data_IF_312071687873
#
_entry.id   IF_312071687873
#
_cell.length_a   1.000
_cell.length_b   1.000
_cell.length_c   1.000
_cell.angle_alpha   90.00
_cell.angle_beta   90.00
_cell.angle_gamma   90.00
#
_symmetry.space_group_name_H-M   'P 1'
#
loop_
_entity.id
_entity.type
_entity.pdbx_description
1 polymer ?
#
# COMPACT_ATOMS: atom_id res chain seq x y z
N UNK A 1 4.64 -26.60 -28.88
CA UNK A 1 5.39 -25.05 -28.87
C UNK A 1 4.94 -23.79 -27.16
N UNK A 2 6.16 -23.71 -26.90
CA UNK A 2 5.63 -22.83 -25.69
C UNK A 2 5.06 -21.43 -26.18
N UNK A 3 3.78 -21.69 -25.35
CA UNK A 3 2.70 -20.16 -25.60
C UNK A 3 3.49 -18.86 -25.12
N UNK A 4 3.61 -17.87 -25.76
CA UNK A 4 4.47 -16.93 -24.95
C UNK A 4 3.43 -15.99 -24.40
N UNK A 5 3.10 -15.45 -23.32
CA UNK A 5 2.19 -14.33 -22.83
C UNK A 5 2.77 -13.44 -22.43
N UNK A 6 2.32 -12.39 -23.11
CA UNK A 6 2.91 -10.34 -22.47
C UNK A 6 1.34 -10.10 -21.79
N UNK A 7 1.62 -9.50 -20.69
CA UNK A 7 0.66 -9.01 -20.10
C UNK A 7 0.53 -7.18 -20.48
N UNK A 8 -1.07 -6.66 -21.21
CA UNK A 8 -1.02 -5.69 -21.98
C UNK A 8 -2.67 -4.99 -20.81
N UNK A 9 -1.98 -3.68 -20.39
CA UNK A 9 -3.18 -3.08 -19.44
C UNK A 9 -3.91 -2.04 -20.61
N UNK A 10 -5.55 -2.66 -20.34
CA UNK A 10 -6.51 -2.52 -21.47
C UNK A 10 -7.69 -1.69 -20.15
N UNK A 11 -8.20 -0.89 -20.61
CA UNK A 11 -9.19 0.06 -20.51
C UNK A 11 -10.19 -0.52 -19.85
N UNK A 12 -11.19 -1.20 -18.78
CA UNK A 12 -12.43 -1.34 -18.59
C UNK A 12 -13.24 -0.62 -18.02
N UNK A 13 -14.85 -0.89 -18.46
CA UNK A 13 -15.59 0.49 -18.09
C UNK A 13 -16.04 -0.95 -16.97
N UNK A 14 -15.80 -0.22 -15.65
CA UNK A 14 -16.90 -0.99 -14.70
C UNK A 14 -17.80 0.12 -13.41
N UNK A 15 -19.00 -0.18 -13.90
CA UNK A 15 -20.20 0.79 -13.01
C UNK A 15 -19.42 2.42 -13.43
N UNK A 16 -19.66 2.19 -15.16
CA UNK A 16 -19.40 4.38 -15.32
C UNK A 16 -17.92 4.99 -15.20
N UNK A 17 -16.76 4.11 -14.57
CA UNK A 17 -15.97 4.08 -14.64
C UNK A 17 -14.67 3.58 -15.40
N UNK A 18 -13.77 4.21 -15.83
CA UNK A 18 -12.87 3.65 -16.50
C UNK A 18 -11.70 2.91 -15.35
N UNK A 19 -11.14 2.17 -15.64
CA UNK A 19 -10.44 0.81 -14.81
C UNK A 19 -9.21 0.12 -15.97
N UNK A 20 -7.91 0.44 -14.94
CA UNK A 20 -6.77 -0.62 -15.99
C UNK A 20 -7.29 -1.58 -15.32
N UNK A 21 -7.11 -2.68 -16.27
CA UNK A 21 -7.30 -3.70 -15.97
C UNK A 21 -5.71 -4.35 -16.84
N UNK A 22 -4.84 -5.28 -15.83
CA UNK A 22 -4.22 -6.29 -16.83
C UNK A 22 -4.56 -7.50 -17.81
N UNK A 23 -4.76 -7.79 -18.63
CA UNK A 23 -4.82 -8.62 -19.65
C UNK A 23 -3.76 -9.45 -20.21
N UNK A 24 -3.66 -10.80 -20.06
CA UNK A 24 -2.60 -11.63 -20.30
C UNK A 24 -3.20 -12.03 -22.07
N UNK A 25 -2.42 -11.61 -22.77
CA UNK A 25 -2.78 -12.10 -24.20
C UNK A 25 -1.48 -13.03 -24.79
N UNK A 26 -1.54 -14.26 -25.53
CA UNK A 26 -0.92 -14.80 -26.07
C UNK A 26 -0.19 -14.31 -27.45
N UNK A 27 0.77 -14.18 -27.11
CA UNK A 27 1.41 -13.69 -28.40
C UNK A 27 2.56 -14.43 -29.11
N UNK A 28 2.95 -14.36 -30.58
CA UNK A 28 3.78 -14.77 -31.62
C UNK A 28 5.26 -14.60 -30.79
N UNK A 29 6.17 -15.32 -31.13
CA UNK A 29 7.59 -16.02 -30.47
C UNK A 29 7.90 -14.31 -30.83
N UNK A 30 7.87 -13.75 -32.33
CA UNK A 30 8.48 -12.60 -32.61
C UNK A 30 8.47 -11.37 -32.24
N UNK A 31 6.77 -11.52 -32.17
CA UNK A 31 6.46 -10.41 -30.97
C UNK A 31 6.98 -9.94 -29.54
N UNK A 32 6.71 -11.40 -29.22
CA UNK A 32 7.20 -11.66 -27.96
C UNK A 32 8.87 -10.87 -27.74
N UNK A 33 9.74 -11.21 -28.55
CA UNK A 33 11.25 -11.03 -28.49
C UNK A 33 11.29 -9.44 -28.59
N UNK A 34 10.37 -8.91 -29.88
CA UNK A 34 10.42 -7.98 -29.87
C UNK A 34 10.45 -6.74 -28.85
N UNK A 35 9.29 -7.12 -28.01
CA UNK A 35 8.77 -6.31 -27.03
C UNK A 35 9.64 -6.58 -25.58
N UNK A 36 10.07 -7.52 -25.65
CA UNK A 36 11.15 -7.94 -24.53
C UNK A 36 12.46 -7.63 -24.71
N UNK A 37 12.85 -7.28 -25.70
CA UNK A 37 14.39 -6.90 -26.19
C UNK A 37 14.79 -5.18 -25.13
N UNK A 38 14.08 -4.71 -25.27
CA UNK A 38 14.18 -2.97 -24.47
C UNK A 38 14.74 -3.34 -22.94
N UNK A 39 13.58 -4.26 -22.65
CA UNK A 39 13.52 -4.89 -21.09
C UNK A 39 14.84 -5.20 -20.85
N UNK A 40 15.24 -6.61 -21.89
CA UNK A 40 16.40 -7.45 -21.34
C UNK A 40 17.92 -6.09 -21.50
N UNK A 41 17.71 -5.33 -22.50
CA UNK A 41 18.86 -4.61 -22.46
C UNK A 41 19.05 -3.60 -21.34
N UNK A 42 18.06 -3.10 -20.86
CA UNK A 42 17.98 -2.51 -19.44
C UNK A 42 18.26 -3.27 -18.20
N UNK A 43 17.81 -4.15 -18.45
CA UNK A 43 18.40 -5.65 -17.20
C UNK A 43 19.57 -5.78 -17.39
N UNK A 44 19.78 -6.65 -18.35
CA UNK A 44 21.57 -6.25 -18.73
C UNK A 44 22.36 -5.42 -18.51
N UNK A 45 21.91 -3.96 -19.01
CA UNK A 45 22.74 -2.66 -18.32
C UNK A 45 22.85 -3.18 -16.71
N UNK A 46 21.71 -3.00 -16.06
CA UNK A 46 21.64 -3.42 -14.40
C UNK A 46 22.35 -4.21 -14.37
N UNK A 47 22.53 -5.64 -14.19
CA UNK A 47 23.27 -6.47 -13.83
C UNK A 47 24.64 -6.91 -14.43
N UNK A 48 25.30 -5.79 -15.10
CA UNK A 48 26.63 -5.10 -15.58
C UNK A 48 27.22 -4.30 -14.88
N UNK A 49 26.13 -3.43 -14.16
CA UNK A 49 26.30 -2.45 -13.04
C UNK A 49 26.85 -2.72 -12.10
N UNK A 50 25.77 -3.82 -11.64
CA UNK A 50 25.73 -4.20 -10.18
C UNK A 50 27.62 -5.18 -9.74
N UNK A 51 27.74 -5.96 -11.13
CA UNK A 51 28.63 -6.75 -11.09
C UNK A 51 30.10 -5.74 -10.91
N UNK A 52 30.04 -4.85 -11.87
CA UNK A 52 31.26 -3.88 -11.93
C UNK A 52 31.72 -3.06 -10.28
N UNK A 53 30.18 -2.97 -9.88
CA UNK A 53 30.01 -2.68 -8.08
C UNK A 53 30.23 -3.81 -6.84
N UNK A 54 29.93 -5.37 -7.48
CA UNK A 54 30.58 -5.83 -6.50
C UNK A 54 31.78 -6.61 -6.31
N UNK A 55 32.70 -6.53 -8.02
CA UNK A 55 34.21 -6.28 -7.91
C UNK A 55 34.66 -5.22 -7.51
N UNK A 56 34.26 -3.95 -7.32
CA UNK A 56 34.38 -2.89 -6.81
C UNK A 56 34.85 -2.99 -5.30
N UNK A 57 33.65 -3.41 -4.70
CA UNK A 57 33.69 -4.01 -3.06
C UNK A 57 34.31 -4.93 -2.66
N UNK A 58 34.20 -6.13 -3.48
CA UNK A 58 35.57 -7.23 -3.23
C UNK A 58 37.20 -6.87 -3.37
N UNK A 59 37.36 -6.05 -4.47
CA UNK A 59 38.41 -5.87 -4.85
C UNK A 59 38.74 -4.47 -3.28
N UNK A 60 37.61 -3.58 -2.99
CA UNK A 60 37.76 -2.73 -1.62
C UNK A 60 37.88 -3.39 -0.17
N UNK A 61 37.39 -4.76 -0.30
CA UNK A 61 37.46 -5.35 1.02
C UNK A 61 38.88 -6.12 0.86
N UNK A 62 39.41 -7.11 -0.13
CA UNK A 62 40.86 -7.25 -0.46
C UNK A 62 41.96 -6.55 -0.10
N UNK A 63 41.91 -5.60 -0.49
CA UNK A 63 43.19 -4.12 -0.88
C UNK A 63 42.87 -3.83 0.74
N UNK A 64 41.87 -3.68 1.70
CA UNK A 64 41.55 -3.24 3.08
C UNK A 64 42.68 -3.53 4.52
N UNK A 65 43.10 -4.77 3.47
CA UNK A 65 44.27 -4.99 4.41
C UNK A 65 45.83 -4.43 4.53
N UNK A 66 46.00 -3.33 3.62
CA UNK A 66 47.58 -2.57 3.58
C UNK A 66 46.94 -1.20 2.95
N UNK A 67 46.17 -0.72 2.56
CA UNK A 67 45.68 0.74 1.64
C UNK A 67 44.68 1.56 2.43
N UNK A 68 43.94 1.79 3.61
CA UNK A 68 43.52 2.57 4.35
C UNK A 68 44.12 3.91 4.88
N UNK A 69 44.29 4.77 4.48
CA UNK A 69 45.08 5.78 5.01
C UNK A 69 44.46 6.24 5.96
N UNK A 70 45.05 6.62 7.36
CA UNK A 70 44.09 6.74 8.54
C UNK A 70 43.74 8.29 8.79
N UNK A 71 43.28 8.83 7.58
CA UNK A 71 42.92 10.66 7.67
C UNK A 71 42.03 10.78 6.13
N UNK A 72 41.12 11.66 6.32
CA UNK A 72 40.14 11.86 5.30
C UNK A 72 40.94 12.60 4.43
N UNK A 73 42.14 13.02 4.62
CA UNK A 73 42.76 14.26 3.50
C UNK A 73 43.52 13.29 2.50
N UNK A 74 43.60 12.13 3.46
CA UNK A 74 44.50 11.14 1.76
C UNK A 74 43.78 10.13 0.69
N UNK A 75 41.95 10.57 0.97
CA UNK A 75 41.53 9.96 0.02
C UNK A 75 41.49 11.10 -0.96
N UNK A 76 41.59 12.49 -0.31
CA UNK A 76 41.70 13.07 -2.11
C UNK A 76 42.97 13.01 -2.80
N UNK A 77 43.59 12.24 -2.30
CA UNK A 77 45.19 11.87 -2.98
C UNK A 77 45.44 10.90 -3.98
N UNK A 78 44.36 9.78 -3.88
CA UNK A 78 44.42 8.54 -4.40
C UNK A 78 43.39 8.36 -5.73
N UNK A 79 43.02 9.86 -6.13
CA UNK A 79 42.07 9.70 -7.52
C UNK A 79 43.61 10.40 -8.16
N UNK A 80 44.20 9.46 -9.10
CA UNK A 80 45.34 9.94 -9.91
C UNK A 80 44.66 10.78 -11.68
N UNK A 81 43.20 10.72 -10.93
CA UNK A 81 42.59 12.17 -12.11
C UNK A 81 41.30 12.23 -10.43
N UNK A 82 41.59 13.63 -10.07
CA UNK A 82 40.78 14.21 -8.94
C UNK A 82 39.70 14.27 -8.83
N UNK A 83 39.03 13.05 -9.68
CA UNK A 83 37.50 13.00 -9.64
C UNK A 83 36.47 12.67 -8.44
N UNK A 84 36.12 13.31 -7.99
CA UNK A 84 35.21 12.51 -6.72
C UNK A 84 34.58 11.32 -7.22
N UNK A 85 34.73 10.56 -6.03
CA UNK A 85 33.84 9.04 -6.37
C UNK A 85 32.45 9.04 -6.96
N UNK A 86 31.80 9.67 -6.53
CA UNK A 86 30.42 10.25 -7.38
C UNK A 86 30.53 10.53 -8.94
N UNK A 87 31.89 10.42 -9.50
CA UNK A 87 32.17 10.51 -10.94
C UNK A 87 32.22 9.44 -11.80
N UNK A 88 32.55 7.85 -10.90
CA UNK A 88 32.53 6.73 -11.21
C UNK A 88 31.11 6.46 -11.68
N UNK A 89 31.22 6.29 -13.58
CA UNK A 89 30.47 6.19 -14.45
C UNK A 89 29.81 4.88 -14.51
N UNK A 90 29.81 4.73 -13.14
CA UNK A 90 28.58 3.03 -12.85
C UNK A 90 27.73 3.11 -13.88
N UNK A 91 27.40 2.24 -14.41
CA UNK A 91 26.32 2.33 -15.80
C UNK A 91 25.03 2.04 -14.86
N UNK A 92 24.62 2.60 -13.69
CA UNK A 92 23.62 2.33 -13.07
C UNK A 92 22.62 3.47 -13.58
N UNK A 93 21.59 3.06 -13.60
CA UNK A 93 20.38 3.85 -14.41
C UNK A 93 19.65 4.31 -13.04
N UNK A 94 20.74 5.27 -12.00
CA UNK A 94 20.01 5.41 -11.17
C UNK A 94 20.15 7.48 -11.09
N UNK A 95 20.19 7.82 -11.79
CA UNK A 95 19.58 9.65 -12.20
C UNK A 95 18.18 9.22 -11.18
N UNK A 96 18.30 10.59 -10.10
CA UNK A 96 17.29 10.59 -8.96
C UNK A 96 16.55 10.80 -10.37
N UNK A 97 16.63 11.84 -10.89
CA UNK A 97 15.26 12.14 -11.94
C UNK A 97 14.46 10.79 -12.54
N UNK A 98 15.14 9.54 -12.49
CA UNK A 98 14.30 8.15 -13.07
C UNK A 98 13.44 7.97 -11.95
N UNK A 99 14.05 7.73 -11.01
CA UNK A 99 13.59 7.17 -9.94
C UNK A 99 12.31 7.99 -9.50
N UNK A 100 12.45 9.61 -9.49
CA UNK A 100 11.67 10.36 -8.90
C UNK A 100 10.13 10.67 -10.35
N UNK A 101 10.65 9.97 -11.33
CA UNK A 101 9.69 9.71 -12.36
C UNK A 101 8.66 8.62 -12.09
N UNK A 102 9.84 7.39 -11.93
CA UNK A 102 8.80 6.22 -11.51
C UNK A 102 8.28 5.94 -10.22
N UNK A 103 8.57 6.59 -9.02
CA UNK A 103 8.17 6.11 -7.64
C UNK A 103 7.44 7.65 -7.46
N UNK A 104 6.96 8.58 -8.00
CA UNK A 104 6.15 9.72 -7.93
C UNK A 104 6.41 10.98 -6.28
N UNK A 105 6.88 10.04 -5.51
CA UNK A 105 7.17 10.40 -4.27
C UNK A 105 6.28 11.11 -3.23
N UNK A 106 4.79 10.85 -4.09
CA UNK A 106 3.56 11.11 -2.89
C UNK A 106 3.21 10.60 -1.99
N UNK A 107 4.22 10.74 -0.77
CA UNK A 107 3.75 10.22 0.59
C UNK A 107 2.33 10.09 0.77
N UNK A 108 1.60 8.56 0.31
CA UNK A 108 -0.10 8.92 0.42
C UNK A 108 -0.75 8.80 1.77
N UNK A 109 -1.36 9.99 2.55
CA UNK A 109 -1.48 9.92 4.03
C UNK A 109 -1.72 8.53 3.89
N UNK A 110 -0.98 7.47 5.29
CA UNK A 110 -0.81 6.05 5.51
C UNK A 110 -2.94 6.28 5.88
N UNK A 111 -3.21 7.09 6.67
CA UNK A 111 -4.71 7.31 7.23
C UNK A 111 -5.19 9.07 6.68
N UNK A 112 -6.66 8.42 6.52
CA UNK A 112 -7.20 9.96 6.38
C UNK A 112 -7.88 10.16 7.81
N UNK A 113 -6.95 11.24 8.36
CA UNK A 113 -7.34 11.92 9.70
C UNK A 113 -8.67 12.72 9.53
N UNK A 114 -9.46 13.05 8.21
CA UNK A 114 -10.82 13.54 8.56
C UNK A 114 -11.65 12.46 8.38
N UNK A 115 -11.43 11.15 7.86
CA UNK A 115 -12.50 10.16 8.09
C UNK A 115 -12.25 9.85 9.35
N UNK A 116 -11.38 9.58 10.09
CA UNK A 116 -11.29 8.91 11.40
C UNK A 116 -12.02 10.12 12.16
N UNK A 117 -12.02 11.57 12.27
CA UNK A 117 -12.68 12.66 12.51
C UNK A 117 -14.54 12.44 12.86
N UNK A 118 -14.25 12.50 11.53
CA UNK A 118 -16.02 11.62 10.82
C UNK A 118 -16.63 10.85 11.03
N UNK A 119 -15.80 9.46 11.49
CA UNK A 119 -15.98 8.62 12.73
C UNK A 119 -16.40 9.05 14.03
N UNK A 120 -15.66 9.72 14.61
CA UNK A 120 -15.89 10.14 16.03
C UNK A 120 -17.20 10.74 16.34
N UNK A 121 -17.34 12.14 15.24
CA UNK A 121 -18.39 12.43 15.38
C UNK A 121 -19.73 12.32 15.11
N UNK A 122 -19.85 10.97 14.43
CA UNK A 122 -20.89 9.43 14.07
C UNK A 122 -21.42 8.98 15.71
N UNK A 123 -20.21 8.06 15.92
CA UNK A 123 -20.22 7.87 17.46
C UNK A 123 -20.81 8.45 18.45
N UNK A 124 -20.90 9.70 18.88
CA UNK A 124 -21.22 10.61 19.56
C UNK A 124 -22.49 11.03 19.13
N UNK A 125 -22.89 11.14 18.43
CA UNK A 125 -24.60 11.59 17.54
C UNK A 125 -25.33 10.55 18.21
N UNK A 126 -24.86 9.16 17.50
CA UNK A 126 -24.90 7.76 18.01
C UNK A 126 -25.48 7.72 19.54
N UNK A 127 -24.50 7.35 20.36
CA UNK A 127 -24.76 7.56 21.90
C UNK A 127 -26.00 8.70 22.48
N UNK A 128 -25.86 10.30 21.76
CA UNK A 128 -27.13 11.46 21.72
C UNK A 128 -28.76 10.45 21.83
N UNK A 129 -28.67 9.58 20.34
CA UNK A 129 -29.56 8.96 20.19
C UNK A 129 -30.29 7.90 20.98
N UNK A 130 -29.26 6.90 21.41
CA UNK A 130 -29.50 5.65 22.53
C UNK A 130 -30.04 6.35 23.98
N UNK A 131 -29.59 7.86 24.19
CA UNK A 131 -29.98 8.10 25.68
C UNK A 131 -31.52 8.02 25.44
N UNK A 132 -31.98 8.23 24.61
CA UNK A 132 -33.36 8.84 24.52
C UNK A 132 -34.67 6.93 24.84
N UNK A 133 -33.31 5.80 24.83
CA UNK A 133 -34.01 4.97 24.59
C UNK A 133 -33.40 4.39 26.58
N UNK A 134 -34.71 3.45 26.87
CA UNK A 134 -34.51 2.50 28.45
C UNK A 134 -32.86 2.09 28.09
N UNK A 135 -32.38 1.83 29.51
CA UNK A 135 -30.73 1.51 30.05
C UNK A 135 -30.76 0.20 28.70
N UNK A 136 -31.68 -1.16 28.90
CA UNK A 136 -31.93 -2.57 28.64
C UNK A 136 -31.54 -2.40 26.98
N UNK A 137 -32.40 -0.95 26.27
CA UNK A 137 -32.50 -1.36 25.08
C UNK A 137 -30.93 -0.77 24.70
N UNK A 138 -30.69 0.56 24.97
CA UNK A 138 -29.21 1.21 24.71
C UNK A 138 -28.00 -0.03 25.02
N UNK A 139 -28.44 -0.92 25.88
CA UNK A 139 -26.71 -2.12 26.19
C UNK A 139 -27.30 -2.55 25.10
N UNK A 140 -28.77 -3.32 24.48
CA UNK A 140 -28.87 -4.35 23.27
C UNK A 140 -27.89 -3.59 21.88
N UNK A 141 -28.52 -2.21 21.88
CA UNK A 141 -28.32 -1.64 20.63
C UNK A 141 -27.01 -1.72 20.84
N UNK A 142 -25.84 -0.80 21.45
CA UNK A 142 -24.58 -1.12 22.08
C UNK A 142 -23.65 -2.28 21.63
N UNK A 143 -24.14 -3.13 22.46
CA UNK A 143 -23.43 -4.59 22.51
C UNK A 143 -23.56 -5.29 20.56
N UNK A 144 -24.68 -4.66 19.90
CA UNK A 144 -25.02 -4.88 18.71
C UNK A 144 -24.44 -4.26 17.30
N UNK A 145 -24.38 -3.15 17.74
CA UNK A 145 -23.55 -2.17 16.72
C UNK A 145 -22.01 -2.08 16.80
N UNK A 146 -21.99 -1.39 18.02
CA UNK A 146 -20.40 -1.13 18.51
C UNK A 146 -19.52 -2.21 18.53
N UNK A 147 -19.81 -3.47 19.79
CA UNK A 147 -19.21 -4.56 19.74
C UNK A 147 -19.10 -5.61 18.97
N UNK A 148 -20.07 -5.47 18.03
CA UNK A 148 -20.61 -6.47 16.75
C UNK A 148 -20.74 -7.95 17.12
N UNK A 149 -21.80 -7.90 18.11
CA UNK A 149 -21.65 -9.05 19.13
C UNK A 149 -22.90 -9.82 18.33
N UNK A 150 -22.93 -11.38 18.10
CA UNK A 150 -24.24 -11.86 17.83
C UNK A 150 -25.18 -11.79 18.57
N UNK A 151 -26.49 -11.88 18.59
CA UNK A 151 -27.60 -11.45 18.95
C UNK A 151 -28.01 -13.11 20.37
N UNK A 152 -27.27 -13.81 19.72
CA UNK A 152 -27.53 -15.01 20.71
C UNK A 152 -26.32 -14.60 21.84
N UNK A 153 -24.92 -14.20 21.84
CA UNK A 153 -24.69 -13.40 22.74
C UNK A 153 -24.71 -12.64 23.42
N UNK A 154 -25.53 -11.66 23.30
CA UNK A 154 -26.12 -10.59 23.84
C UNK A 154 -26.71 -10.86 24.24
N UNK A 155 -27.90 -11.65 24.00
CA UNK A 155 -28.97 -12.91 25.07
C UNK A 155 -28.19 -12.74 26.10
N UNK A 156 -27.47 -13.60 25.72
CA UNK A 156 -26.36 -14.43 27.57
C UNK A 156 -26.44 -13.25 28.17
N UNK A 157 -25.57 -12.22 27.84
CA UNK A 157 -25.02 -10.86 28.57
C UNK A 157 -26.73 -10.35 29.35
N UNK A 158 -27.28 -10.01 28.36
CA UNK A 158 -28.44 -9.03 29.03
C UNK A 158 -29.60 -9.75 30.12
N UNK A 159 -28.89 -11.35 29.90
CA UNK A 159 -30.10 -12.35 30.64
C UNK A 159 -31.53 -12.39 29.91
N UNK A 160 -31.30 -11.97 28.08
CA UNK A 160 -32.75 -12.09 27.85
C UNK A 160 -32.73 -13.75 26.89
N UNK A 161 -34.12 -13.51 26.11
CA UNK A 161 -34.28 -14.72 25.18
C UNK A 161 -33.62 -13.85 23.80
N UNK A 162 -32.83 -14.89 22.89
CA UNK A 162 -32.33 -14.00 21.27
C UNK A 162 -34.15 -13.82 20.48
N UNK A 163 -35.13 -14.14 21.07
CA UNK A 163 -36.44 -13.82 20.23
C UNK A 163 -36.19 -11.90 20.93
N UNK A 164 -36.34 -11.96 21.78
CA UNK A 164 -36.10 -10.01 22.73
C UNK A 164 -35.73 -9.36 22.07
N UNK A 165 -34.03 -9.24 22.01
CA UNK A 165 -33.07 -9.34 21.60
C UNK A 165 -33.30 -8.91 19.81
N UNK A 166 -34.01 -9.51 19.06
CA UNK A 166 -34.33 -9.18 17.66
C UNK A 166 -35.33 -8.53 17.62
N UNK A 167 -36.32 -8.80 18.54
CA UNK A 167 -37.45 -7.90 19.09
C UNK A 167 -36.89 -6.48 18.74
N UNK A 168 -36.05 -6.12 20.06
CA UNK A 168 -35.54 -4.81 20.04
C UNK A 168 -35.05 -4.31 18.86
N UNK A 169 -34.25 -5.42 18.06
CA UNK A 169 -33.67 -4.82 17.00
C UNK A 169 -34.19 -3.98 16.13
N UNK A 170 -35.43 -5.41 15.88
CA UNK A 170 -36.60 -4.75 14.42
C UNK A 170 -37.13 -3.29 14.75
N UNK A 171 -37.56 -3.04 16.27
CA UNK A 171 -38.36 -1.42 16.94
C UNK A 171 -37.61 -0.33 16.66
N UNK A 172 -36.28 -0.65 16.99
CA UNK A 172 -35.67 0.82 17.35
C UNK A 172 -34.41 0.86 16.60
N UNK A 173 -33.89 0.12 15.42
CA UNK A 173 -33.53 0.45 14.21
C UNK A 173 -33.92 1.02 12.92
N UNK A 174 -35.19 0.98 12.48
CA UNK A 174 -35.84 1.97 11.89
C UNK A 174 -36.00 3.50 12.33
N UNK A 175 -35.88 3.64 14.06
CA UNK A 175 -36.15 4.59 14.49
C UNK A 175 -34.89 5.34 14.86
N UNK A 176 -33.94 4.89 14.65
CA UNK A 176 -32.22 5.18 14.58
C UNK A 176 -31.95 5.46 13.01
N UNK A 177 -32.89 4.85 12.10
CA UNK A 177 -32.32 5.55 10.72
C UNK A 177 -33.24 6.46 10.56
N UNK A 178 -34.49 6.72 11.19
CA UNK A 178 -34.96 8.11 11.14
C UNK A 178 -34.36 9.43 11.04
N UNK A 179 -33.63 9.02 12.49
CA UNK A 179 -33.41 10.00 13.62
C UNK A 179 -32.08 10.56 12.60
N UNK A 180 -30.87 9.82 12.11
CA UNK A 180 -29.73 9.37 11.65
C UNK A 180 -29.48 9.92 10.11
N UNK A 181 -31.03 10.05 9.75
CA UNK A 181 -30.82 9.87 8.43
C UNK A 181 -30.54 11.37 7.89
N UNK A 182 -29.99 12.54 8.51
CA UNK A 182 -29.30 13.49 7.82
C UNK A 182 -27.70 13.59 7.93
N UNK A 183 -27.30 12.52 8.38
CA UNK A 183 -25.83 12.00 8.37
C UNK A 183 -25.79 11.42 7.39
N UNK A 184 -26.41 11.18 6.65
CA UNK A 184 -25.96 9.87 5.56
C UNK A 184 -25.73 10.98 4.00
#
# INVERSE_FOLDING_TARGET
MKKRVVTVKTVKQINGKNVLVNQEVEVTEEIYLEMMRPVWREQKQTQRAYEDINVAWSNYEEEKSDWMPGTPDQFTAMGGTGEPISQLKMGLPLSLDRIAEDTNFEASARENVEAAAEALLLSEAFEEVLNDFSERNKMIMSLLLIDEMTEREVALIVGCSQKTVNNTKRKLLPIIQETMKDWK
#
